data_IF_357170496117
#
_entry.id   IF_357170496117
#
_cell.length_a   1.000
_cell.length_b   1.000
_cell.length_c   1.000
_cell.angle_alpha   90.00
_cell.angle_beta   90.00
_cell.angle_gamma   90.00
#
_symmetry.space_group_name_H-M   'P 1'
#
loop_
_entity.id
_entity.type
_entity.pdbx_description
1 polymer ?
#
# COMPACT_ATOMS: atom_id res chain seq x y z
N UNK A 1 86.25 -29.25 -26.53
CA UNK A 1 84.45 -29.07 -26.61
C UNK A 1 83.71 -28.36 -25.59
N UNK A 2 83.36 -26.93 -25.89
CA UNK A 2 82.52 -26.59 -25.00
C UNK A 2 81.29 -26.24 -25.77
N UNK A 3 79.75 -25.81 -25.61
CA UNK A 3 79.05 -25.43 -23.71
C UNK A 3 78.25 -26.66 -23.65
N UNK A 4 76.84 -26.20 -23.49
CA UNK A 4 75.98 -25.12 -22.89
C UNK A 4 75.78 -24.21 -21.46
N UNK A 5 75.64 -23.27 -21.19
CA UNK A 5 75.13 -22.92 -19.60
C UNK A 5 73.64 -22.78 -19.53
N UNK A 6 73.01 -22.95 -18.32
CA UNK A 6 72.04 -21.98 -17.58
C UNK A 6 71.66 -22.14 -16.52
N UNK A 7 71.55 -21.64 -15.59
CA UNK A 7 70.29 -20.26 -15.94
C UNK A 7 70.09 -18.93 -15.52
N UNK A 8 69.47 -18.41 -16.23
CA UNK A 8 69.19 -16.84 -15.35
C UNK A 8 68.11 -16.51 -14.87
N UNK A 9 68.00 -16.19 -13.82
CA UNK A 9 66.75 -15.73 -13.03
C UNK A 9 66.02 -15.26 -13.88
N UNK A 10 65.04 -14.98 -14.40
CA UNK A 10 64.01 -14.60 -15.40
C UNK A 10 62.72 -15.40 -14.37
N UNK A 11 62.02 -15.35 -13.46
CA UNK A 11 60.68 -15.87 -12.93
C UNK A 11 59.98 -14.64 -12.32
N UNK A 12 60.45 -13.64 -12.12
CA UNK A 12 59.29 -12.61 -11.69
C UNK A 12 58.55 -11.73 -12.25
N UNK A 13 58.88 -11.70 -13.76
CA UNK A 13 58.10 -11.13 -14.56
C UNK A 13 56.35 -11.82 -15.00
N UNK A 14 56.37 -13.15 -15.32
CA UNK A 14 55.57 -14.18 -15.53
C UNK A 14 54.77 -13.88 -14.15
N UNK A 15 54.82 -13.82 -13.34
CA UNK A 15 54.06 -14.37 -11.92
C UNK A 15 53.08 -13.18 -11.98
N UNK A 16 53.64 -12.15 -12.43
CA UNK A 16 52.76 -10.79 -12.21
C UNK A 16 51.80 -10.58 -13.68
N UNK A 17 52.10 -11.19 -14.89
CA UNK A 17 50.90 -11.02 -15.96
C UNK A 17 50.27 -12.17 -15.57
N UNK A 18 50.38 -13.48 -15.23
CA UNK A 18 49.73 -14.25 -14.75
C UNK A 18 48.28 -13.44 -13.49
N UNK A 19 49.23 -13.20 -12.53
CA UNK A 19 48.19 -11.94 -11.33
C UNK A 19 47.26 -11.13 -12.28
N UNK A 20 47.87 -10.25 -13.00
CA UNK A 20 47.06 -9.20 -13.54
C UNK A 20 45.32 -10.25 -14.71
N UNK A 21 46.22 -11.00 -14.78
CA UNK A 21 45.09 -11.80 -15.84
C UNK A 21 43.87 -12.27 -14.95
N UNK A 22 43.76 -13.27 -13.98
CA UNK A 22 43.61 -13.24 -12.64
C UNK A 22 42.62 -12.78 -12.24
N UNK A 23 43.40 -11.32 -11.66
CA UNK A 23 42.24 -10.34 -11.25
C UNK A 23 41.32 -9.26 -12.25
N UNK A 24 41.93 -9.65 -13.87
CA UNK A 24 40.85 -8.89 -14.77
C UNK A 24 39.84 -10.09 -14.83
N UNK A 25 39.99 -10.90 -14.74
CA UNK A 25 39.01 -12.33 -15.10
C UNK A 25 37.94 -12.40 -13.47
N UNK A 26 38.68 -12.67 -12.50
CA UNK A 26 37.94 -12.55 -11.66
C UNK A 26 37.11 -10.73 -11.43
N UNK A 27 37.51 -9.97 -11.60
CA UNK A 27 36.79 -8.38 -11.80
C UNK A 27 36.06 -8.31 -12.86
N UNK A 28 36.40 -8.88 -13.48
CA UNK A 28 35.14 -9.16 -14.90
C UNK A 28 33.49 -9.92 -14.30
N UNK A 29 33.96 -11.32 -13.88
CA UNK A 29 33.11 -11.63 -13.67
C UNK A 29 32.54 -11.11 -12.43
N UNK A 30 33.13 -10.81 -11.63
CA UNK A 30 32.47 -9.93 -9.95
C UNK A 30 31.15 -8.49 -10.55
N UNK A 31 32.03 -7.90 -11.66
CA UNK A 31 31.12 -6.58 -12.26
C UNK A 31 30.15 -7.07 -13.42
N UNK A 32 30.43 -8.26 -14.34
CA UNK A 32 29.40 -8.88 -14.78
C UNK A 32 28.42 -9.21 -13.97
N UNK A 33 28.84 -10.22 -13.18
CA UNK A 33 27.82 -11.01 -11.99
C UNK A 33 27.22 -9.90 -11.59
N UNK A 34 27.68 -8.66 -10.91
CA UNK A 34 26.72 -7.42 -10.65
C UNK A 34 26.35 -7.25 -11.32
N UNK A 35 26.49 -6.50 -12.99
CA UNK A 35 25.61 -5.89 -13.55
C UNK A 35 24.15 -6.71 -13.78
N UNK A 36 24.56 -7.88 -13.78
CA UNK A 36 23.62 -9.23 -14.11
C UNK A 36 22.35 -8.82 -13.17
N UNK A 37 23.25 -9.46 -11.82
CA UNK A 37 22.04 -9.32 -10.86
C UNK A 37 21.38 -7.92 -10.72
N UNK A 38 21.95 -6.78 -11.12
CA UNK A 38 21.18 -5.37 -10.47
C UNK A 38 20.06 -5.27 -11.92
N UNK A 39 19.97 -6.04 -12.91
CA UNK A 39 18.99 -5.66 -14.02
C UNK A 39 18.40 -6.58 -14.19
N UNK A 40 18.69 -7.71 -13.23
CA UNK A 40 17.68 -9.01 -13.64
C UNK A 40 17.42 -9.50 -12.14
N UNK A 41 17.37 -9.24 -11.25
CA UNK A 41 17.00 -10.00 -10.31
C UNK A 41 15.90 -10.71 -10.01
N UNK A 42 14.80 -10.26 -10.71
CA UNK A 42 13.43 -10.00 -10.29
C UNK A 42 13.33 -11.17 -11.07
N UNK A 43 13.80 -11.62 -12.72
CA UNK A 43 13.80 -12.53 -13.35
C UNK A 43 14.79 -13.88 -12.97
N UNK A 44 15.75 -13.13 -12.27
CA UNK A 44 16.78 -14.47 -11.32
C UNK A 44 15.91 -15.14 -9.86
N UNK A 45 15.24 -14.76 -9.45
CA UNK A 45 14.64 -15.03 -8.53
C UNK A 45 13.32 -15.42 -8.66
N UNK A 46 12.51 -15.71 -9.88
CA UNK A 46 11.47 -16.12 -10.79
C UNK A 46 11.82 -17.29 -11.08
N UNK A 47 12.92 -17.57 -11.71
CA UNK A 47 13.66 -18.76 -12.73
C UNK A 47 14.16 -19.75 -11.54
N UNK A 48 14.16 -19.08 -10.18
CA UNK A 48 15.00 -19.94 -9.11
C UNK A 48 14.13 -20.13 -8.01
N UNK A 49 12.82 -19.66 -8.30
CA UNK A 49 11.66 -20.08 -6.91
C UNK A 49 11.79 -19.43 -5.91
N UNK A 50 13.05 -18.52 -6.04
CA UNK A 50 12.93 -17.56 -5.04
C UNK A 50 12.02 -16.31 -4.97
N UNK A 51 11.00 -16.26 -4.95
CA UNK A 51 9.30 -15.53 -4.78
C UNK A 51 9.19 -15.64 -3.55
N UNK A 52 9.10 -14.78 -2.93
CA UNK A 52 8.51 -14.55 -1.80
C UNK A 52 6.99 -14.59 -2.25
N UNK A 53 6.37 -15.46 -1.44
CA UNK A 53 4.19 -15.84 -1.69
C UNK A 53 3.81 -14.45 -1.68
N UNK A 54 2.87 -13.95 -2.79
CA UNK A 54 1.64 -13.03 -2.79
C UNK A 54 0.80 -12.78 -1.87
N UNK A 55 0.50 -13.83 -1.04
CA UNK A 55 0.04 -14.20 0.08
C UNK A 55 0.02 -14.52 1.53
N UNK A 56 -0.74 -14.24 2.02
CA UNK A 56 -0.52 -15.10 3.76
C UNK A 56 -0.76 -16.72 3.47
N UNK A 57 0.13 -17.25 4.50
CA UNK A 57 -0.58 -18.62 4.37
C UNK A 57 -1.94 -18.34 5.28
N UNK A 58 -3.02 -19.97 4.42
CA UNK A 58 -3.96 -19.77 5.24
C UNK A 58 -3.90 -20.20 6.59
N UNK A 59 -5.10 -19.63 7.62
CA UNK A 59 -5.45 -19.64 9.11
C UNK A 59 -4.41 -18.88 9.81
N UNK A 60 -3.70 -17.57 9.24
CA UNK A 60 -2.91 -16.93 10.22
C UNK A 60 -4.09 -15.63 10.80
N UNK A 61 -5.09 -15.48 9.36
CA UNK A 61 -5.61 -14.57 10.12
C UNK A 61 -5.70 -13.96 11.60
N UNK A 62 -5.03 -12.82 11.89
CA UNK A 62 -5.16 -12.10 13.07
C UNK A 62 -5.31 -10.44 12.80
N UNK A 63 -5.47 -10.11 14.47
CA UNK A 63 -5.70 -8.92 14.78
C UNK A 63 -6.94 -8.15 14.13
N UNK A 64 -7.00 -7.13 14.26
CA UNK A 64 -8.31 -6.37 13.58
C UNK A 64 -7.56 -5.13 12.40
N UNK A 65 -7.93 -4.91 11.42
CA UNK A 65 -7.97 -4.13 10.03
C UNK A 65 -9.27 -3.38 9.85
N UNK A 66 -9.77 -1.82 9.40
CA UNK A 66 -10.76 -1.72 8.90
C UNK A 66 -10.03 -1.30 7.42
N UNK A 67 -11.36 -1.59 6.57
CA UNK A 67 -11.21 -1.32 4.74
C UNK A 67 -12.33 -0.15 4.55
N UNK A 68 -12.31 0.80 4.23
CA UNK A 68 -12.91 1.63 3.62
C UNK A 68 -13.59 1.45 2.32
N UNK A 69 -14.38 0.92 1.82
CA UNK A 69 -14.90 1.59 0.61
C UNK A 69 -15.78 2.52 -0.07
N UNK A 70 -15.59 3.85 -0.78
CA UNK A 70 -16.38 4.51 -1.42
C UNK A 70 -16.74 4.26 -2.57
N UNK A 71 -17.62 4.94 -3.18
CA UNK A 71 -18.36 4.62 -4.40
C UNK A 71 -17.81 4.62 -5.35
N UNK A 72 -17.63 3.50 -6.46
CA UNK A 72 -16.90 3.63 -7.47
C UNK A 72 -14.97 2.97 -7.42
N UNK A 73 -15.06 2.69 -6.13
CA UNK A 73 -14.08 1.38 -5.42
C UNK A 73 -14.67 0.13 -6.64
N UNK A 74 -13.20 -0.57 -7.12
CA UNK A 74 -13.06 -1.56 -7.65
C UNK A 74 -12.36 -2.23 -7.19
N UNK A 75 -11.63 -3.61 -7.42
CA UNK A 75 -10.79 -4.77 -7.23
C UNK A 75 -9.14 -4.34 -7.59
N UNK A 76 -9.23 -3.21 -8.40
CA UNK A 76 -7.64 -2.36 -8.52
C UNK A 76 -7.71 -1.42 -7.69
N UNK A 77 -8.64 -0.68 -6.92
CA UNK A 77 -8.30 0.32 -5.77
C UNK A 77 -8.56 -0.40 -4.25
N UNK A 78 -9.20 -1.54 -4.46
CA UNK A 78 -9.30 -1.97 -3.15
C UNK A 78 -7.72 -3.03 -2.36
N UNK A 79 -7.24 -2.93 -3.69
CA UNK A 79 -6.18 -4.11 -2.75
C UNK A 79 -5.39 -3.19 -2.59
N UNK A 80 -4.48 -2.52 -2.75
CA UNK A 80 -3.73 -1.44 -2.19
C UNK A 80 -4.13 -0.69 -0.87
N UNK A 81 -5.87 -1.11 -0.56
CA UNK A 81 -6.41 -0.46 0.67
C UNK A 81 -6.48 -1.52 1.43
N UNK A 82 -6.37 -2.94 1.18
CA UNK A 82 -6.35 -4.25 2.22
C UNK A 82 -4.21 -4.39 2.31
N UNK A 83 -3.56 -3.49 1.58
CA UNK A 83 -2.50 -4.15 1.71
C UNK A 83 -1.83 -2.66 2.78
N UNK A 84 -2.39 -1.44 2.86
CA UNK A 84 -2.15 -0.27 3.47
C UNK A 84 -2.74 -1.06 4.52
N UNK A 85 -3.91 -1.75 5.30
CA UNK A 85 -4.80 -2.34 6.16
C UNK A 85 -4.14 -3.51 6.87
N UNK A 86 -2.92 -3.93 6.33
CA UNK A 86 -2.37 -5.42 6.83
C UNK A 86 -2.83 -6.47 6.63
N UNK A 87 -4.52 -6.41 5.71
CA UNK A 87 -5.02 -7.44 5.10
C UNK A 87 -4.41 -8.24 4.13
N UNK A 88 -4.24 -7.82 3.44
CA UNK A 88 -3.18 -8.94 2.23
C UNK A 88 -1.51 -8.62 2.33
N UNK A 89 -0.93 -9.29 1.70
CA UNK A 89 0.79 -9.69 1.80
C UNK A 89 1.70 -8.66 1.06
N UNK A 90 1.04 -8.08 -0.22
CA UNK A 90 1.23 -7.43 -1.23
C UNK A 90 -0.24 -6.90 -1.86
N UNK A 91 0.12 -5.59 -2.11
CA UNK A 91 -0.37 -4.87 -2.85
C UNK A 91 -1.52 -5.12 -3.96
N UNK A 92 -1.18 -5.85 -4.94
CA UNK A 92 -1.77 -6.52 -6.03
C UNK A 92 -1.99 -8.08 -5.60
N UNK A 93 -1.89 -8.64 -4.55
CA UNK A 93 -2.60 -10.05 -4.15
C UNK A 93 -4.01 -10.15 -4.82
N UNK A 94 -4.78 -8.82 -3.71
CA UNK A 94 -6.68 -9.40 -4.09
C UNK A 94 -7.17 -8.96 -5.56
N UNK A 95 -6.00 -7.89 -6.18
CA UNK A 95 -6.36 -7.84 -7.90
C UNK A 95 -6.38 -9.34 -8.56
N UNK A 96 -4.80 -9.73 -8.57
CA UNK A 96 -4.45 -10.78 -9.07
C UNK A 96 -5.39 -11.96 -8.74
N UNK A 97 -5.94 -12.17 -7.72
CA UNK A 97 -7.11 -13.05 -7.58
C UNK A 97 -8.02 -13.01 -8.20
N UNK A 98 -8.27 -11.92 -8.02
CA UNK A 98 -10.29 -11.42 -8.89
C UNK A 98 -9.79 -11.84 -9.86
N UNK A 99 -8.76 -11.35 -10.81
CA UNK A 99 -8.25 -11.31 -11.93
C UNK A 99 -8.06 -13.15 -12.57
N UNK A 100 -7.67 -13.80 -12.01
CA UNK A 100 -7.26 -15.11 -11.65
C UNK A 100 -8.43 -16.45 -11.53
N UNK A 101 -9.21 -15.92 -10.77
CA UNK A 101 -10.63 -16.26 -10.55
C UNK A 101 -11.74 -16.12 -11.52
N UNK A 102 -11.92 -15.30 -12.09
CA UNK A 102 -12.76 -14.39 -13.64
C UNK A 102 -14.09 -14.00 -12.22
N UNK A 103 -13.42 -13.15 -11.45
CA UNK A 103 -14.21 -12.71 -10.06
C UNK A 103 -14.65 -10.90 -10.34
N UNK A 104 -16.05 -10.20 -10.41
CA UNK A 104 -16.53 -9.36 -10.70
C UNK A 104 -17.53 -9.01 -9.55
N UNK A 105 -17.15 -9.07 -8.04
CA UNK A 105 -18.23 -8.94 -6.91
C UNK A 105 -18.55 -7.63 -7.05
N UNK A 106 -19.85 -7.15 -6.47
CA UNK A 106 -20.27 -5.78 -6.02
C UNK A 106 -19.44 -5.24 -5.09
N UNK A 107 -19.00 -4.15 -4.87
CA UNK A 107 -18.40 -3.55 -3.75
C UNK A 107 -19.58 -2.30 -3.33
N UNK A 108 -19.45 -2.50 -1.90
CA UNK A 108 -20.76 -1.70 -1.12
C UNK A 108 -19.98 -0.36 -0.78
N UNK A 109 -20.02 0.84 -0.84
CA UNK A 109 -19.80 1.95 0.05
C UNK A 109 -19.92 1.70 1.71
N UNK A 110 -18.85 1.62 2.47
CA UNK A 110 -18.76 1.54 3.71
C UNK A 110 -17.86 1.30 4.54
N UNK A 111 -17.61 0.69 6.13
CA UNK A 111 -16.57 0.46 6.57
C UNK A 111 -16.79 -1.19 6.94
N UNK A 112 -15.75 -1.79 6.71
CA UNK A 112 -15.45 -3.51 6.90
C UNK A 112 -14.66 -3.44 8.06
N UNK A 113 -14.91 -4.22 8.89
CA UNK A 113 -13.96 -5.12 9.62
C UNK A 113 -13.89 -6.12 9.58
N UNK A 114 -12.14 -6.25 9.32
CA UNK A 114 -11.40 -7.17 8.63
C UNK A 114 -10.76 -7.88 9.44
N UNK A 115 -9.95 -8.84 9.70
CA UNK A 115 -8.71 -9.62 9.93
C UNK A 115 -7.26 -8.96 9.40
N UNK A 116 -6.01 -8.90 9.81
CA UNK A 116 -4.82 -8.59 9.36
C UNK A 116 -5.09 -10.16 8.90
N UNK A 117 -3.26 -10.21 8.18
CA UNK A 117 -2.64 -11.10 7.37
C UNK A 117 -3.82 -12.30 6.74
N UNK A 118 -4.98 -11.92 6.03
CA UNK A 118 -5.72 -12.85 5.64
C UNK A 118 -5.22 -13.24 3.94
N UNK A 119 -5.46 -14.63 3.51
CA UNK A 119 -5.60 -14.73 1.79
C UNK A 119 -6.51 -13.94 0.98
N UNK A 120 -6.16 -13.92 -0.67
CA UNK A 120 -7.04 -12.88 -1.11
C UNK A 120 -8.87 -13.68 -1.18
N UNK A 121 -8.85 -14.41 -1.08
CA UNK A 121 -10.16 -15.25 -0.93
C UNK A 121 -11.32 -15.30 0.14
N UNK A 122 -10.25 -15.32 1.63
CA UNK A 122 -10.74 -15.17 2.62
C UNK A 122 -11.27 -13.44 3.04
N UNK A 123 -10.42 -12.67 2.20
CA UNK A 123 -10.71 -11.11 2.36
C UNK A 123 -12.33 -10.90 1.18
N UNK A 124 -11.91 -11.23 0.58
CA UNK A 124 -13.43 -11.39 -0.79
C UNK A 124 -14.19 -12.02 0.31
N UNK A 125 -14.56 -13.16 0.67
CA UNK A 125 -15.49 -13.59 1.64
C UNK A 125 -15.57 -12.52 2.84
N UNK A 126 -14.81 -11.98 3.24
CA UNK A 126 -15.18 -11.07 4.28
C UNK A 126 -15.77 -9.90 4.15
N UNK A 127 -15.49 -9.27 3.33
CA UNK A 127 -15.91 -8.17 2.28
C UNK A 127 -17.50 -8.16 1.88
N UNK A 128 -17.84 -9.24 1.40
CA UNK A 128 -19.28 -10.00 1.15
C UNK A 128 -20.01 -10.20 2.28
N UNK A 129 -19.51 -10.20 3.63
CA UNK A 129 -20.16 -11.08 4.56
C UNK A 129 -20.77 -9.10 5.28
N UNK A 130 -22.11 -9.03 4.96
CA UNK A 130 -22.58 -7.96 6.01
C UNK A 130 -22.64 -7.60 6.92
N UNK A 131 -22.34 -9.22 7.83
CA UNK A 131 -21.89 -9.14 9.88
C UNK A 131 -20.74 -8.15 9.93
N UNK A 132 -19.55 -8.23 8.59
CA UNK A 132 -18.45 -7.50 9.01
C UNK A 132 -18.39 -6.12 8.57
N UNK A 133 -19.25 -5.78 7.96
CA UNK A 133 -20.22 -4.04 7.78
C UNK A 133 -20.25 -2.89 8.82
N UNK A 134 -19.58 -2.40 9.36
CA UNK A 134 -19.57 -1.60 10.49
C UNK A 134 -20.76 -0.45 10.05
N UNK A 135 -22.16 -0.53 10.87
CA UNK A 135 -23.24 0.35 10.98
C UNK A 135 -22.88 1.84 11.50
N UNK A 136 -23.26 2.79 10.64
CA UNK A 136 -23.58 4.28 11.54
C UNK A 136 -21.71 4.94 11.40
N UNK A 137 -20.75 3.92 10.81
CA UNK A 137 -19.24 4.05 10.98
C UNK A 137 -18.92 4.27 9.95
N UNK A 138 -17.56 6.01 10.15
CA UNK A 138 -16.88 6.14 8.98
C UNK A 138 -15.13 6.17 9.46
N UNK A 139 -14.44 6.42 8.89
CA UNK A 139 -13.50 5.99 8.75
C UNK A 139 -12.48 7.04 8.11
N UNK A 140 -11.84 8.28 8.57
CA UNK A 140 -10.90 9.11 8.22
C UNK A 140 -9.61 8.27 8.11
N UNK A 141 -8.79 8.31 7.41
CA UNK A 141 -7.10 8.40 7.03
C UNK A 141 -6.83 10.03 7.37
N UNK A 142 -5.02 9.56 7.67
CA UNK A 142 -4.11 11.10 7.19
C UNK A 142 -4.02 11.02 6.22
N UNK A 143 -4.22 12.64 6.02
CA UNK A 143 -3.91 13.78 4.81
C UNK A 143 -4.87 13.54 3.62
N UNK A 144 -6.28 13.05 4.17
CA UNK A 144 -7.29 13.77 3.72
C UNK A 144 -7.68 15.03 3.59
N UNK A 145 -7.97 15.82 2.80
CA UNK A 145 -8.90 16.94 2.67
C UNK A 145 -10.06 17.06 3.40
N UNK A 146 -10.75 18.13 3.70
CA UNK A 146 -11.91 18.25 4.45
C UNK A 146 -13.39 17.61 3.40
N UNK A 147 -12.71 18.03 1.85
CA UNK A 147 -13.97 17.53 0.61
C UNK A 147 -13.81 16.16 0.62
N UNK A 148 -12.41 15.49 0.76
CA UNK A 148 -12.51 13.77 0.77
C UNK A 148 -13.22 13.58 1.65
N UNK A 149 -13.05 14.11 3.10
CA UNK A 149 -13.62 13.85 4.33
C UNK A 149 -14.75 13.76 4.72
N UNK A 150 -16.02 14.42 3.79
CA UNK A 150 -16.90 14.82 3.86
C UNK A 150 -17.58 13.94 3.32
N UNK A 151 -16.97 13.66 1.68
CA UNK A 151 -17.50 12.53 0.76
C UNK A 151 -17.47 10.99 1.18
N UNK A 152 -16.42 10.67 1.98
CA UNK A 152 -16.06 9.55 3.09
C UNK A 152 -17.53 9.48 3.70
N UNK A 153 -17.65 10.34 4.86
CA UNK A 153 -18.63 10.85 5.76
C UNK A 153 -20.17 10.24 5.29
N UNK A 154 -20.37 11.05 3.69
CA UNK A 154 -21.63 10.89 2.99
C UNK A 154 -22.10 9.91 2.96
N UNK A 155 -21.15 8.87 2.26
CA UNK A 155 -21.23 7.43 1.88
C UNK A 155 -21.68 6.27 2.89
N UNK A 156 -20.61 6.76 3.96
CA UNK A 156 -20.22 5.48 4.49
C UNK A 156 -21.69 5.97 5.85
N UNK A 157 -21.88 7.03 6.01
CA UNK A 157 -22.96 7.33 7.07
C UNK A 157 -24.57 7.67 6.49
N UNK A 158 -24.51 7.21 4.81
CA UNK A 158 -25.78 7.50 4.13
C UNK A 158 -26.30 9.24 4.13
N UNK A 159 -25.85 10.08 4.87
CA UNK A 159 -26.64 11.18 4.70
C UNK A 159 -25.66 12.20 3.47
N UNK A 160 -27.02 13.18 3.19
CA UNK A 160 -26.70 13.86 2.11
C UNK A 160 -25.25 15.05 1.89
N UNK A 161 -24.45 14.46 1.05
CA UNK A 161 -23.27 15.60 0.86
C UNK A 161 -22.80 16.86 1.21
N UNK A 162 -24.05 17.36 0.98
CA UNK A 162 -25.05 18.74 0.21
C UNK A 162 -24.66 19.21 2.18
N UNK A 163 -25.18 18.65 2.80
CA UNK A 163 -25.62 18.68 4.30
C UNK A 163 -24.30 19.08 5.14
N UNK A 164 -23.56 17.82 4.56
CA UNK A 164 -21.77 17.98 5.21
C UNK A 164 -21.53 19.20 4.49
N UNK A 165 -21.61 19.78 3.22
CA UNK A 165 -21.09 21.01 2.88
C UNK A 165 -21.75 21.71 3.70
N UNK A 166 -22.79 22.44 3.91
CA UNK A 166 -23.51 23.32 4.65
C UNK A 166 -22.81 23.20 6.46
N UNK A 167 -22.43 21.80 6.46
CA UNK A 167 -21.99 21.43 8.00
C UNK A 167 -20.52 22.33 7.95
N UNK A 168 -19.80 22.14 7.03
CA UNK A 168 -17.91 22.58 7.31
C UNK A 168 -18.08 23.89 6.80
N UNK A 169 -19.31 24.82 6.46
CA UNK A 169 -19.16 26.11 5.80
C UNK A 169 -18.59 26.90 6.83
N UNK A 170 -19.39 26.67 8.07
CA UNK A 170 -19.31 27.56 8.89
C UNK A 170 -18.49 27.11 10.12
N UNK A 171 -17.11 27.41 10.61
CA UNK A 171 -16.47 26.69 11.37
C UNK A 171 -16.79 26.95 12.78
N UNK A 172 -17.34 28.47 12.78
CA UNK A 172 -17.58 29.59 13.90
C UNK A 172 -18.71 28.36 14.94
N UNK A 173 -19.37 27.54 14.61
CA UNK A 173 -20.05 26.95 15.02
C UNK A 173 -19.82 25.78 16.17
N UNK A 174 -18.61 25.28 15.86
CA UNK A 174 -17.48 24.50 16.31
C UNK A 174 -16.27 25.25 17.15
N UNK A 175 -16.74 26.52 17.29
CA UNK A 175 -15.46 27.20 18.09
C UNK A 175 -13.77 26.98 17.43
N UNK A 176 -14.17 26.91 15.82
CA UNK A 176 -12.35 26.75 15.67
C UNK A 176 -12.58 28.36 14.67
N UNK A 177 -11.36 28.78 14.65
CA UNK A 177 -11.06 29.97 14.07
C UNK A 177 -11.14 29.15 12.72
N UNK A 178 -11.32 30.70 12.09
CA UNK A 178 -11.04 30.33 10.25
C UNK A 178 -9.43 30.54 10.16
N UNK A 179 -8.79 30.09 9.54
CA UNK A 179 -7.21 30.82 8.67
C UNK A 179 -8.14 30.99 7.57
N UNK A 180 -7.81 32.38 7.11
CA UNK A 180 -7.50 32.94 5.98
C UNK A 180 -6.78 32.94 5.00
N UNK A 181 -5.63 32.42 5.40
CA UNK A 181 -4.58 31.98 4.23
C UNK A 181 -5.51 30.38 3.78
N UNK A 182 -5.97 29.77 4.36
CA UNK A 182 -6.45 28.69 3.92
C UNK A 182 -7.49 28.85 2.89
N UNK A 183 -8.43 29.44 3.46
CA UNK A 183 -9.51 29.77 2.50
C UNK A 183 -8.92 30.99 1.14
N UNK A 184 -8.18 31.69 1.14
CA UNK A 184 -7.64 32.53 0.30
C UNK A 184 -6.99 31.59 -0.68
N UNK A 185 -6.17 30.57 -0.87
CA UNK A 185 -5.67 29.45 -1.07
C UNK A 185 -6.50 28.33 -1.73
N UNK A 186 -8.69 28.71 -1.81
CA UNK A 186 -9.12 27.62 -1.98
C UNK A 186 -9.11 26.49 -1.14
N UNK A 187 -9.00 26.56 -0.62
CA UNK A 187 -9.14 25.41 1.20
C UNK A 187 -9.94 25.81 2.07
N UNK A 188 -10.96 23.97 2.42
CA UNK A 188 -12.01 24.67 3.24
C UNK A 188 -11.70 25.49 4.55
N UNK A 189 -13.14 25.94 5.34
CA UNK A 189 -12.45 26.94 6.09
C UNK A 189 -12.49 25.50 7.47
N UNK A 190 -12.06 24.51 8.00
CA UNK A 190 -12.21 23.42 8.62
C UNK A 190 -11.05 22.51 8.34
N UNK A 191 -10.26 22.94 7.45
CA UNK A 191 -8.89 22.15 7.12
C UNK A 191 -7.51 21.69 7.93
N UNK A 192 -7.28 20.38 8.22
CA UNK A 192 -6.61 20.14 9.31
C UNK A 192 -7.37 20.26 10.54
N UNK A 193 -8.59 20.23 10.74
CA UNK A 193 -9.83 20.25 12.03
C UNK A 193 -10.12 18.92 12.31
N UNK A 194 -10.18 18.21 11.09
CA UNK A 194 -11.20 16.90 11.00
C UNK A 194 -10.07 15.63 11.28
N UNK A 195 -9.98 15.02 12.31
CA UNK A 195 -9.08 14.17 13.15
C UNK A 195 -9.20 12.87 12.62
N UNK A 196 -7.91 12.64 11.95
CA UNK A 196 -8.30 11.15 11.45
C UNK A 196 -8.63 10.06 12.53
N UNK A 197 -9.38 9.30 12.42
CA UNK A 197 -9.96 8.27 13.22
C UNK A 197 -10.82 7.30 12.61
N UNK A 198 -11.33 6.14 13.61
CA UNK A 198 -12.43 5.60 13.14
C UNK A 198 -13.40 5.85 13.93
N UNK A 199 -14.60 6.34 13.78
CA UNK A 199 -15.63 7.29 14.59
C UNK A 199 -17.17 6.29 14.22
N UNK A 200 -18.01 6.32 15.36
CA UNK A 200 -19.26 5.46 15.41
C UNK A 200 -19.71 6.20 15.91
N UNK A 201 -21.52 6.31 15.57
CA UNK A 201 -22.17 6.99 15.56
C UNK A 201 -23.70 6.60 16.09
N UNK A 202 -24.44 7.43 16.70
CA UNK A 202 -25.71 7.03 17.14
C UNK A 202 -26.32 6.95 15.74
N UNK A 203 -27.53 6.44 15.60
CA UNK A 203 -28.40 6.35 14.25
C UNK A 203 -29.27 7.45 14.08
N UNK A 204 -29.74 8.30 13.29
CA UNK A 204 -29.88 9.67 12.96
C UNK A 204 -29.09 10.85 13.53
N UNK A 205 -27.94 10.71 13.52
CA UNK A 205 -27.16 11.59 13.71
C UNK A 205 -27.28 13.03 12.65
N UNK A 206 -27.30 14.34 12.48
CA UNK A 206 -27.10 14.74 11.39
C UNK A 206 -25.56 15.17 11.01
N UNK A 207 -25.21 15.58 9.91
CA UNK A 207 -24.16 16.10 9.49
C UNK A 207 -23.10 17.04 10.70
N UNK A 208 -23.54 18.02 11.03
CA UNK A 208 -22.97 18.99 12.03
C UNK A 208 -23.08 18.21 13.49
N UNK A 209 -23.71 17.42 13.71
CA UNK A 209 -22.93 16.73 15.18
C UNK A 209 -22.07 15.56 14.44
N UNK A 210 -21.47 15.08 13.46
CA UNK A 210 -20.90 14.08 12.64
C UNK A 210 -19.39 14.72 12.70
N UNK A 211 -19.57 16.42 12.31
CA UNK A 211 -18.64 17.61 12.31
C UNK A 211 -18.13 17.44 13.30
N UNK A 212 -18.57 17.72 14.64
CA UNK A 212 -18.58 18.43 15.78
C UNK A 212 -17.63 17.36 16.67
#
# INVERSE_FOLDING_TARGET
MTPPPAERRRRRRGGWIALIIVLVLFGGAAAGGWWVWSNYEDKIREVLGWEEPQEYEEGMATGEAFLTIVSGDTGASISPKLYEAGVTKTPDAFYDYLVAEDLNPPFVPGVFRLQQQMTSAAALEAILDPANRMENTAQLREGLTVDQSIQILSESLAIPLEDFQAAVADPSVFGVPVNEAVVAAGGQPLEGWLFPATYTFDPGVTAQQVIQ
#
